data_IF_165713107308
#
_entry.id   IF_165713107308
#
_cell.length_a   1.000
_cell.length_b   1.000
_cell.length_c   1.000
_cell.angle_alpha   90.00
_cell.angle_beta   90.00
_cell.angle_gamma   90.00
#
_symmetry.space_group_name_H-M   'P 1'
#
loop_
_entity.id
_entity.type
_entity.pdbx_description
1 polymer ?
#
# COMPACT_ATOMS: atom_id res chain seq x y z
N UNK A 1 -5.85 35.69 8.80
CA UNK A 1 -6.47 34.79 8.71
C UNK A 1 -7.32 34.21 10.21
N UNK A 2 -8.89 34.29 10.46
CA UNK A 2 -9.96 33.64 11.47
C UNK A 2 -9.50 32.04 11.56
N UNK A 3 -9.40 32.18 13.10
CA UNK A 3 -10.26 30.54 13.29
C UNK A 3 -9.88 29.59 12.88
N UNK A 4 -11.25 29.65 11.69
CA UNK A 4 -11.56 28.93 10.93
C UNK A 4 -11.00 28.34 10.00
N UNK A 5 -10.62 29.34 9.32
CA UNK A 5 -9.75 29.34 8.15
C UNK A 5 -8.15 28.64 8.15
N UNK A 6 -7.74 29.21 9.79
CA UNK A 6 -6.94 28.54 10.31
C UNK A 6 -6.75 26.35 10.72
N UNK A 7 -8.23 26.44 10.80
CA UNK A 7 -8.33 24.75 11.29
C UNK A 7 -8.32 24.40 9.67
N UNK A 8 -8.89 25.39 8.51
CA UNK A 8 -9.29 24.13 7.65
C UNK A 8 -8.25 24.56 6.92
N UNK A 9 -6.84 25.07 6.74
CA UNK A 9 -5.49 24.90 5.85
C UNK A 9 -4.81 23.93 6.90
N UNK A 10 -5.08 24.08 8.03
CA UNK A 10 -4.36 23.28 8.85
C UNK A 10 -4.47 21.56 8.48
N UNK A 11 -6.24 21.50 8.44
CA UNK A 11 -6.45 20.24 8.18
C UNK A 11 -6.04 19.08 6.83
N UNK A 12 -5.91 20.45 5.79
CA UNK A 12 -5.12 19.91 4.60
C UNK A 12 -3.35 20.01 4.83
N UNK A 13 -2.93 20.99 5.10
CA UNK A 13 -1.09 21.17 5.11
C UNK A 13 -0.92 20.03 6.26
N UNK A 14 -1.73 19.59 7.68
CA UNK A 14 -0.19 19.08 7.86
C UNK A 14 -0.44 17.40 7.21
N UNK A 15 -1.36 16.72 6.70
CA UNK A 15 -1.03 15.29 6.02
C UNK A 15 -0.36 15.46 5.32
N UNK A 16 -0.39 16.80 4.15
CA UNK A 16 0.29 16.98 3.14
C UNK A 16 2.00 17.08 3.45
N UNK A 17 2.07 17.76 4.76
CA UNK A 17 3.38 18.27 4.97
C UNK A 17 4.32 17.10 5.78
N UNK A 18 3.29 16.32 6.52
CA UNK A 18 4.33 14.45 6.74
C UNK A 18 4.69 13.73 5.72
N UNK A 19 3.58 13.89 4.31
CA UNK A 19 3.70 12.97 3.34
C UNK A 19 5.07 13.86 2.59
N UNK A 20 5.04 15.25 2.11
CA UNK A 20 6.37 15.84 2.10
C UNK A 20 7.70 15.87 2.73
N UNK A 21 7.52 15.39 4.20
CA UNK A 21 8.23 15.66 4.26
C UNK A 21 9.43 14.58 4.80
N UNK A 22 8.15 12.91 5.13
CA UNK A 22 9.30 11.72 4.56
C UNK A 22 9.46 11.60 3.61
N UNK A 23 9.04 12.23 2.33
CA UNK A 23 9.91 11.81 0.71
C UNK A 23 10.86 12.51 0.49
N UNK A 24 11.02 14.12 1.27
CA UNK A 24 12.26 14.80 0.96
C UNK A 24 13.53 14.01 2.27
N UNK A 25 12.87 13.62 2.95
CA UNK A 25 14.04 12.82 4.45
C UNK A 25 14.54 11.32 3.67
N UNK A 26 13.63 10.48 2.60
CA UNK A 26 13.91 9.79 2.39
C UNK A 26 14.74 9.52 1.22
N UNK A 27 14.38 10.86 0.45
CA UNK A 27 15.46 11.29 -1.00
C UNK A 27 16.71 11.80 -0.20
N UNK A 28 16.65 12.64 0.41
CA UNK A 28 18.11 13.17 1.24
C UNK A 28 18.98 11.99 1.30
N UNK A 29 18.79 11.67 2.47
CA UNK A 29 19.19 10.46 3.20
C UNK A 29 19.62 9.28 1.99
N UNK A 30 18.95 8.62 0.32
CA UNK A 30 19.30 8.06 -0.75
C UNK A 30 20.62 9.43 -1.32
N UNK A 31 20.85 10.25 -1.58
CA UNK A 31 21.43 11.12 -2.12
C UNK A 31 22.73 11.33 -1.06
N UNK A 32 22.88 11.67 0.20
CA UNK A 32 23.77 11.62 0.85
C UNK A 32 24.59 10.26 0.98
N UNK A 33 23.99 9.11 1.50
CA UNK A 33 24.48 7.87 0.88
C UNK A 33 25.46 7.29 0.00
N UNK A 34 24.39 7.93 -1.06
CA UNK A 34 25.19 7.65 -2.47
C UNK A 34 26.54 8.55 -2.49
N UNK A 35 26.32 9.84 -2.36
CA UNK A 35 27.53 10.50 -2.46
C UNK A 35 28.75 10.57 -1.52
N UNK A 36 28.53 10.30 -0.54
CA UNK A 36 29.41 9.41 0.45
C UNK A 36 30.21 8.28 0.56
N UNK A 37 29.44 7.26 -0.30
CA UNK A 37 30.28 6.08 -0.10
C UNK A 37 29.67 5.31 1.13
N UNK A 38 28.58 5.65 1.94
CA UNK A 38 28.22 4.97 3.39
C UNK A 38 27.54 3.59 2.74
N UNK A 39 28.49 2.59 3.65
CA UNK A 39 28.11 1.22 3.66
C UNK A 39 26.29 1.01 3.97
N UNK A 40 25.54 0.32 3.54
CA UNK A 40 24.19 -0.03 4.08
C UNK A 40 24.08 -1.12 3.62
N UNK A 41 25.18 -2.42 4.44
CA UNK A 41 24.61 -3.60 4.14
C UNK A 41 24.47 -4.44 2.88
N UNK A 42 25.41 -4.12 2.18
CA UNK A 42 25.80 -4.55 0.70
C UNK A 42 23.86 -4.73 0.04
N UNK A 43 22.94 -4.06 0.47
CA UNK A 43 21.83 -4.28 -0.22
C UNK A 43 21.57 -3.11 -1.41
N UNK A 44 21.28 -3.50 -2.48
CA UNK A 44 20.61 -2.69 -4.19
C UNK A 44 19.80 -1.75 -3.38
N UNK A 45 18.73 -1.99 -2.50
CA UNK A 45 17.64 -0.50 -2.38
C UNK A 45 17.45 -0.68 -0.26
N UNK A 46 18.19 -0.17 0.72
CA UNK A 46 18.78 -0.50 1.27
C UNK A 46 17.24 0.03 2.33
N UNK A 47 17.17 -0.68 4.02
CA UNK A 47 16.14 -0.13 5.20
C UNK A 47 16.53 1.82 4.78
N UNK A 48 15.47 2.48 5.25
CA UNK A 48 15.52 3.89 5.24
C UNK A 48 16.24 4.44 6.60
N UNK A 49 16.40 3.14 7.45
CA UNK A 49 16.82 3.57 9.28
C UNK A 49 18.60 3.48 8.56
N UNK A 50 19.03 2.40 8.00
CA UNK A 50 20.19 2.23 7.40
C UNK A 50 20.78 3.41 6.59
N UNK A 51 20.28 3.78 6.04
CA UNK A 51 20.35 4.90 5.20
C UNK A 51 20.87 6.54 5.96
N UNK A 52 19.94 6.10 7.40
CA UNK A 52 19.80 7.23 8.65
C UNK A 52 20.99 7.75 9.61
N UNK A 53 21.40 5.96 9.06
CA UNK A 53 22.45 6.04 10.60
C UNK A 53 23.67 7.27 10.36
N UNK A 54 24.16 7.35 9.78
CA UNK A 54 25.35 8.41 9.56
C UNK A 54 25.11 9.48 9.45
N UNK A 55 26.63 10.58 9.91
CA UNK A 55 26.31 11.74 9.61
C UNK A 55 26.99 11.99 8.10
N UNK A 56 26.08 12.77 7.47
CA UNK A 56 25.10 13.68 8.03
C UNK A 56 23.64 13.22 8.12
N UNK A 57 23.53 12.16 7.39
CA UNK A 57 22.27 11.42 6.84
C UNK A 57 21.18 11.01 8.39
N UNK A 58 21.95 11.13 9.95
CA UNK A 58 21.51 11.14 10.76
C UNK A 58 20.38 12.43 11.19
N UNK A 59 21.09 13.39 10.92
CA UNK A 59 20.26 14.47 11.41
C UNK A 59 19.22 14.61 10.64
N UNK A 60 19.75 14.69 9.30
CA UNK A 60 18.16 14.56 8.34
C UNK A 60 17.13 13.66 8.39
N UNK A 61 17.11 12.24 8.90
CA UNK A 61 16.39 10.96 9.43
C UNK A 61 15.57 11.67 10.57
N UNK A 62 16.77 11.84 11.67
CA UNK A 62 15.87 12.32 12.88
C UNK A 62 14.90 13.38 12.82
N UNK A 63 15.34 14.72 12.36
CA UNK A 63 14.66 15.87 12.14
C UNK A 63 13.61 15.24 11.36
N UNK A 64 13.73 15.05 9.98
CA UNK A 64 12.53 14.55 9.19
C UNK A 64 11.58 13.56 9.75
N UNK A 65 11.62 12.42 10.65
CA UNK A 65 10.91 11.30 11.31
C UNK A 65 10.19 12.31 12.06
N UNK A 66 11.13 13.46 12.85
CA UNK A 66 10.45 14.16 14.08
C UNK A 66 9.30 15.11 13.92
N UNK A 67 9.28 15.62 12.68
CA UNK A 67 8.71 16.27 11.87
C UNK A 67 7.10 15.80 11.13
N UNK A 68 7.65 14.55 10.75
CA UNK A 68 6.21 13.76 10.26
C UNK A 68 5.82 13.25 11.78
N UNK A 69 5.75 12.92 12.48
CA UNK A 69 5.21 12.00 14.03
C UNK A 69 4.61 13.82 14.27
N UNK A 70 5.21 14.48 14.64
CA UNK A 70 4.44 15.63 15.13
C UNK A 70 2.52 16.31 13.89
N UNK A 71 2.79 16.22 12.99
CA UNK A 71 1.92 16.40 11.63
C UNK A 71 1.21 15.39 11.38
N UNK A 72 1.56 13.95 11.84
CA UNK A 72 0.78 12.77 11.64
C UNK A 72 -0.32 13.06 13.26
N UNK A 73 0.16 13.63 14.59
CA UNK A 73 -0.56 13.59 15.61
C UNK A 73 -1.47 14.85 14.93
N UNK A 74 -1.47 15.80 14.67
CA UNK A 74 -2.80 16.78 14.03
C UNK A 74 -3.41 16.22 12.92
N UNK A 75 -2.64 15.38 12.56
CA UNK A 75 -3.80 14.54 11.49
C UNK A 75 -4.79 14.14 11.62
N UNK A 76 -4.46 12.94 12.75
CA UNK A 76 -5.07 12.09 13.35
C UNK A 76 -6.08 12.77 14.16
N UNK A 77 -5.58 13.93 15.23
CA UNK A 77 -6.70 14.55 15.70
C UNK A 77 -8.23 15.14 14.66
N UNK A 78 -7.47 15.62 13.48
CA UNK A 78 -8.56 16.78 12.26
C UNK A 78 -9.60 15.65 12.10
N UNK A 79 -8.70 14.06 11.64
CA UNK A 79 -9.84 13.14 11.46
C UNK A 79 -10.83 12.69 11.97
N UNK A 80 -10.24 12.46 13.36
CA UNK A 80 -11.20 12.42 14.61
C UNK A 80 -12.66 12.90 14.91
N UNK A 81 -11.87 14.67 15.10
CA UNK A 81 -13.04 15.69 14.72
C UNK A 81 -14.32 15.28 13.77
N UNK A 82 -13.59 15.07 12.92
CA UNK A 82 -14.64 14.82 11.39
C UNK A 82 -15.42 13.66 12.23
N UNK A 83 -14.92 12.41 12.15
CA UNK A 83 -15.68 11.58 11.95
C UNK A 83 -16.80 11.80 13.01
N UNK A 84 -16.50 12.11 14.42
CA UNK A 84 -17.39 12.69 15.72
C UNK A 84 -18.29 13.83 14.69
N UNK A 85 -18.40 14.57 14.05
CA UNK A 85 -19.11 15.41 13.55
C UNK A 85 -20.35 14.29 12.26
N UNK A 86 -19.29 13.32 11.71
CA UNK A 86 -20.02 13.14 10.39
C UNK A 86 -20.89 11.88 11.08
N UNK A 87 -20.26 10.97 12.62
CA UNK A 87 -21.39 10.13 12.44
C UNK A 87 -22.37 10.81 13.18
N UNK A 88 -23.74 9.48 13.42
CA UNK A 88 -24.82 10.33 13.85
C UNK A 88 -24.55 9.86 15.28
N UNK A 89 -25.51 10.95 16.28
CA UNK A 89 -25.22 10.78 18.13
C UNK A 89 -25.43 9.70 18.60
N UNK A 90 -26.38 8.49 17.83
CA UNK A 90 -26.90 6.92 18.21
C UNK A 90 -25.84 6.18 17.47
N UNK A 91 -24.58 6.24 16.78
CA UNK A 91 -23.74 5.26 16.44
C UNK A 91 -22.45 5.28 17.42
N UNK A 92 -22.91 4.79 18.33
CA UNK A 92 -22.14 5.02 20.11
C UNK A 92 -20.41 4.25 19.73
N UNK A 93 -20.71 3.16 18.87
CA UNK A 93 -20.01 1.80 18.27
C UNK A 93 -19.13 2.33 17.33
N UNK A 94 -19.35 2.78 16.44
CA UNK A 94 -18.30 3.49 15.53
C UNK A 94 -17.70 5.21 16.40
N UNK A 95 -18.40 5.42 17.26
CA UNK A 95 -17.88 6.71 17.76
C UNK A 95 -16.95 5.99 18.46
N UNK A 96 -16.55 5.14 18.92
CA UNK A 96 -15.99 4.54 20.50
C UNK A 96 -14.65 3.88 19.47
N UNK A 97 -14.96 3.18 18.07
CA UNK A 97 -14.14 2.93 17.05
C UNK A 97 -13.02 4.24 16.70
N UNK A 98 -13.88 4.71 16.48
CA UNK A 98 -13.08 6.21 15.69
C UNK A 98 -12.35 6.81 16.95
N UNK A 99 -12.54 6.50 18.40
CA UNK A 99 -11.58 7.59 19.49
C UNK A 99 -10.58 6.40 19.84
N UNK A 100 -11.18 4.71 19.20
CA UNK A 100 -9.95 4.20 19.80
C UNK A 100 -9.02 4.05 18.78
N UNK A 101 -9.00 4.60 17.30
CA UNK A 101 -8.26 4.45 15.81
C UNK A 101 -7.64 5.73 16.05
N UNK A 102 -8.27 7.06 17.09
CA UNK A 102 -7.19 8.28 17.40
C UNK A 102 -6.68 8.07 18.45
N UNK A 103 -6.49 7.40 19.42
CA UNK A 103 -5.70 6.92 20.46
C UNK A 103 -4.38 6.35 19.67
N UNK A 104 -4.40 5.25 19.22
CA UNK A 104 -4.16 4.13 18.53
C UNK A 104 -2.96 5.54 17.46
N UNK A 105 -3.22 6.15 16.58
CA UNK A 105 -2.68 6.65 15.40
C UNK A 105 -1.82 8.04 16.26
N UNK A 106 -2.00 8.29 17.68
CA UNK A 106 -1.66 9.47 17.86
C UNK A 106 -0.58 8.49 18.95
N UNK A 107 -0.72 7.17 19.85
CA UNK A 107 0.23 6.80 20.21
C UNK A 107 0.98 6.21 19.43
N UNK A 108 0.85 5.78 18.27
CA UNK A 108 1.93 5.39 17.21
C UNK A 108 3.08 5.99 17.12
N UNK A 109 2.83 7.78 16.90
CA UNK A 109 3.61 8.29 15.98
C UNK A 109 4.78 8.73 16.91
N UNK A 110 5.17 8.47 18.56
CA UNK A 110 6.09 8.59 19.40
C UNK A 110 7.03 7.71 18.69
N UNK A 111 6.86 6.26 17.86
CA UNK A 111 7.82 5.58 17.31
C UNK A 111 8.54 5.74 16.49
N UNK A 112 8.73 6.88 15.77
CA UNK A 112 8.94 7.16 14.68
C UNK A 112 10.16 8.26 14.78
N UNK A 113 10.23 9.32 16.30
CA UNK A 113 11.47 9.94 16.63
C UNK A 113 12.29 8.41 17.41
N UNK A 114 11.78 7.47 18.17
CA UNK A 114 12.51 6.72 18.69
C UNK A 114 13.61 5.80 17.58
N UNK A 115 12.41 5.27 16.80
CA UNK A 115 13.51 4.43 15.94
C UNK A 115 14.30 5.72 14.94
N UNK A 116 13.97 6.71 14.81
CA UNK A 116 14.84 7.28 14.12
C UNK A 116 16.68 8.01 15.04
N UNK A 117 16.34 8.49 16.35
CA UNK A 117 17.38 8.61 16.82
C UNK A 117 18.37 7.64 17.42
N UNK A 118 17.72 6.11 17.56
CA UNK A 118 18.30 5.09 17.93
C UNK A 118 18.71 4.49 16.43
N UNK A 119 20.24 4.70 16.53
CA UNK A 119 20.22 4.04 15.11
C UNK A 119 20.68 2.51 15.01
N UNK A 120 21.03 1.87 13.59
CA UNK A 120 20.70 0.33 13.89
C UNK A 120 21.98 -0.27 13.95
N UNK A 121 22.96 0.72 14.39
CA UNK A 121 24.01 0.10 14.63
C UNK A 121 24.68 0.51 16.13
N UNK A 122 24.27 1.10 17.06
CA UNK A 122 25.00 0.82 18.53
C UNK A 122 23.42 0.34 19.43
N UNK A 123 22.51 1.26 18.78
CA UNK A 123 21.12 0.75 19.36
C UNK A 123 19.71 0.30 18.73
N UNK A 124 20.04 -1.13 17.73
CA UNK A 124 19.54 -1.81 17.07
C UNK A 124 18.24 -2.84 18.02
N UNK A 125 18.38 -2.83 18.78
CA UNK A 125 17.38 -3.13 20.04
C UNK A 125 16.02 -1.88 20.12
N UNK A 126 16.42 -1.02 20.48
CA UNK A 126 15.59 0.42 20.56
C UNK A 126 15.02 0.57 19.73
N UNK A 127 15.98 0.79 18.05
CA UNK A 127 15.66 0.76 16.61
C UNK A 127 14.41 -0.18 16.46
N UNK A 128 14.62 -1.61 16.79
CA UNK A 128 13.47 -2.40 16.48
C UNK A 128 12.25 -1.70 16.97
N UNK A 129 12.66 -2.00 18.15
CA UNK A 129 11.14 -1.69 19.51
C UNK A 129 10.32 -0.40 18.82
N UNK A 130 11.05 0.90 18.25
CA UNK A 130 10.54 1.82 18.00
C UNK A 130 9.76 2.13 16.47
N UNK A 131 10.30 0.83 15.62
CA UNK A 131 10.06 0.63 14.58
C UNK A 131 8.21 -0.36 14.87
N UNK A 132 8.72 -1.50 15.46
CA UNK A 132 7.38 -2.42 15.87
C UNK A 132 6.37 -1.41 16.64
N UNK A 133 6.78 -0.58 17.47
CA UNK A 133 5.68 0.38 18.25
C UNK A 133 5.13 1.35 17.01
N UNK A 134 5.68 1.96 16.33
CA UNK A 134 5.21 2.82 15.22
C UNK A 134 4.03 1.73 14.21
N UNK A 135 4.70 0.76 13.47
CA UNK A 135 4.34 -0.16 12.22
C UNK A 135 3.43 -0.63 13.07
N UNK A 136 2.77 -1.67 13.90
CA UNK A 136 1.96 -2.29 14.86
C UNK A 136 1.05 -1.46 15.47
N UNK A 137 0.72 -0.04 16.18
CA UNK A 137 -0.18 0.75 15.93
C UNK A 137 -0.82 1.49 15.28
N UNK A 138 0.06 1.69 14.05
CA UNK A 138 -0.42 1.94 13.22
C UNK A 138 -1.41 1.27 12.38
N UNK A 139 -0.77 0.64 12.09
CA UNK A 139 -1.99 -0.50 11.58
C UNK A 139 -3.30 -0.80 12.14
N UNK A 140 -2.87 -0.97 13.07
CA UNK A 140 -4.63 -0.94 13.85
C UNK A 140 -5.61 0.43 13.72
N UNK A 141 -4.46 1.41 13.83
CA UNK A 141 -5.04 2.76 13.95
C UNK A 141 -6.00 2.82 12.52
N UNK A 142 -4.67 2.78 11.18
CA UNK A 142 -5.67 2.77 9.77
C UNK A 142 -6.74 1.72 9.54
N UNK A 143 -6.70 0.43 10.35
CA UNK A 143 -7.92 -0.75 9.52
C UNK A 143 -9.31 0.04 10.67
N UNK A 144 -8.89 0.32 11.50
CA UNK A 144 -9.95 0.87 12.57
C UNK A 144 -10.69 2.11 11.66
N UNK A 145 -9.55 3.09 11.13
CA UNK A 145 -9.98 4.25 10.70
C UNK A 145 -11.17 4.21 9.21
N UNK A 146 -10.31 3.10 8.62
CA UNK A 146 -11.00 2.33 7.15
C UNK A 146 -12.21 1.71 7.59
N UNK A 147 -12.50 1.53 8.77
CA UNK A 147 -13.75 0.71 9.14
C UNK A 147 -15.10 2.04 9.19
N UNK A 148 -14.49 2.78 10.14
CA UNK A 148 -15.39 4.12 10.42
C UNK A 148 -15.38 4.77 9.29
N UNK A 149 -14.93 4.86 8.46
CA UNK A 149 -14.93 5.96 7.01
C UNK A 149 -16.13 4.49 5.74
N UNK A 150 -15.66 2.94 6.13
CA UNK A 150 -16.72 2.38 5.59
C UNK A 150 -18.30 2.41 5.68
N UNK A 151 -18.23 2.35 7.17
CA UNK A 151 -19.79 2.97 7.88
C UNK A 151 -19.80 4.40 7.60
N UNK A 152 -19.56 5.15 7.34
CA UNK A 152 -20.29 6.47 6.84
C UNK A 152 -20.90 6.53 5.27
N UNK A 153 -19.73 6.23 4.63
CA UNK A 153 -20.21 5.50 3.06
C UNK A 153 -21.69 5.15 3.34
N UNK A 154 -21.47 3.52 3.72
CA UNK A 154 -22.82 2.88 3.57
C UNK A 154 -24.17 3.11 4.50
N UNK A 155 -23.66 4.42 5.40
CA UNK A 155 -25.00 5.14 6.14
C UNK A 155 -25.40 6.19 5.06
N UNK A 156 -24.51 7.08 3.97
CA UNK A 156 -24.96 7.58 3.22
C UNK A 156 -25.62 7.27 2.66
N UNK A 157 -25.41 5.79 1.46
CA UNK A 157 -25.62 5.55 0.71
C UNK A 157 -26.64 4.65 1.06
N UNK A 158 -27.58 4.32 2.47
CA UNK A 158 -28.72 4.11 2.97
C UNK A 158 -29.80 5.08 2.56
N UNK A 159 -28.93 6.48 3.46
CA UNK A 159 -29.35 7.26 3.12
C UNK A 159 -30.25 8.27 2.00
N UNK A 160 -29.27 7.88 0.79
CA UNK A 160 -29.66 8.16 -0.63
C UNK A 160 -30.72 7.23 -1.80
N UNK A 161 -30.78 5.76 -1.27
CA UNK A 161 -31.95 4.85 -1.43
C UNK A 161 -33.48 5.45 -0.74
N UNK A 162 -32.98 6.18 0.22
CA UNK A 162 -34.71 6.64 0.60
C UNK A 162 -34.66 8.32 0.04
N UNK A 163 -33.79 9.25 -0.32
CA UNK A 163 -33.55 10.21 -1.05
C UNK A 163 -33.76 10.43 -2.04
N UNK A 164 -33.78 9.55 -3.29
CA UNK A 164 -33.63 9.41 -4.80
C UNK A 164 -34.73 10.12 -5.13
N UNK A 165 -35.29 10.93 -4.48
CA UNK A 165 -36.90 11.81 -4.68
C UNK A 165 -36.43 13.53 -4.75
N UNK A 166 -35.49 13.75 -4.30
CA UNK A 166 -35.53 15.27 -3.89
C UNK A 166 -33.83 15.83 -3.88
N UNK A 167 -32.74 15.30 -4.08
CA UNK A 167 -31.71 16.98 -4.49
C UNK A 167 -29.97 16.52 -4.73
N UNK A 168 -29.62 17.50 -5.26
CA UNK A 168 -28.80 17.32 -6.36
C UNK A 168 -26.81 17.46 -5.07
N UNK A 169 -27.43 17.92 -3.83
CA UNK A 169 -25.88 18.02 -3.32
C UNK A 169 -25.63 16.83 -2.38
N UNK A 170 -26.41 15.65 -1.99
CA UNK A 170 -26.12 14.65 -1.82
C UNK A 170 -25.24 13.95 -2.94
N UNK A 171 -25.34 14.01 -3.95
CA UNK A 171 -24.40 13.36 -4.96
C UNK A 171 -23.18 13.50 -4.89
N UNK A 172 -22.58 14.76 -4.73
CA UNK A 172 -21.31 15.75 -4.26
C UNK A 172 -20.76 14.69 -3.55
N UNK A 173 -21.82 14.81 -1.84
CA UNK A 173 -21.18 14.07 -0.48
C UNK A 173 -20.60 12.81 -0.76
N UNK A 174 -21.50 12.11 -1.50
CA UNK A 174 -21.51 10.61 -1.66
C UNK A 174 -19.95 10.47 -2.57
N UNK A 175 -20.08 11.13 -3.44
CA UNK A 175 -18.97 10.53 -4.79
C UNK A 175 -17.42 11.06 -4.07
N UNK A 176 -17.27 12.50 -2.77
CA UNK A 176 -16.01 12.53 -2.25
C UNK A 176 -15.92 11.14 -1.25
N UNK A 177 -16.85 10.81 -0.41
CA UNK A 177 -16.74 9.96 0.66
C UNK A 177 -16.45 8.18 0.07
N UNK A 178 -16.79 8.26 -1.45
CA UNK A 178 -16.45 7.19 -1.76
C UNK A 178 -15.16 6.91 -2.42
N UNK A 179 -14.90 8.25 -2.53
CA UNK A 179 -13.57 8.53 -3.20
C UNK A 179 -12.82 7.89 -2.18
N UNK A 180 -12.89 8.49 -0.80
CA UNK A 180 -12.04 8.47 0.40
C UNK A 180 -11.50 7.26 0.48
N UNK A 181 -13.16 6.61 0.75
CA UNK A 181 -13.15 5.08 1.24
C UNK A 181 -12.25 4.12 0.02
N UNK A 182 -11.92 4.47 -1.28
CA UNK A 182 -11.70 3.98 -2.17
C UNK A 182 -9.91 3.96 -2.05
N UNK A 183 -9.63 5.29 -2.00
CA UNK A 183 -8.16 5.56 -1.38
C UNK A 183 -7.79 4.85 -0.10
N UNK A 184 -8.39 4.83 0.93
CA UNK A 184 -8.03 3.76 2.43
C UNK A 184 -7.97 2.56 1.62
N UNK A 185 -9.42 1.99 1.51
CA UNK A 185 -9.07 0.32 1.49
C UNK A 185 -7.94 0.08 0.08
N UNK A 186 -7.55 0.45 -0.56
CA UNK A 186 -6.76 0.45 -1.42
C UNK A 186 -5.14 0.30 -1.20
N UNK A 187 -4.94 1.62 -0.61
CA UNK A 187 -3.58 1.96 0.27
C UNK A 187 -3.39 1.20 1.79
N UNK A 188 -4.48 0.87 2.01
CA UNK A 188 -4.85 -0.43 3.08
C UNK A 188 -4.43 -1.31 3.33
N UNK A 189 -4.91 -2.01 2.12
CA UNK A 189 -4.65 -3.80 1.70
C UNK A 189 -3.34 -3.49 0.80
N UNK A 190 -2.28 -2.79 0.53
CA UNK A 190 -1.18 -2.49 0.14
C UNK A 190 -0.13 -2.41 1.04
N UNK A 191 -0.05 -1.45 2.35
CA UNK A 191 0.24 -1.27 3.54
C UNK A 191 0.42 -2.95 4.58
N UNK A 192 -1.03 -3.37 4.42
CA UNK A 192 -1.05 -4.32 5.20
C UNK A 192 -0.25 -5.58 4.64
N UNK A 193 -0.47 -5.66 3.20
CA UNK A 193 0.75 -6.82 2.67
C UNK A 193 1.86 -6.41 2.78
N UNK A 194 2.46 -5.29 2.51
CA UNK A 194 3.87 -4.80 3.21
C UNK A 194 4.12 -5.05 4.62
N UNK A 195 3.38 -4.19 5.32
CA UNK A 195 3.60 -4.57 6.53
C UNK A 195 4.27 -5.96 7.16
N UNK A 196 2.89 -7.01 6.96
CA UNK A 196 2.87 -8.65 6.74
C UNK A 196 4.72 -9.25 6.60
N UNK A 197 4.95 -8.68 5.16
CA UNK A 197 6.07 -9.07 4.38
C UNK A 197 7.51 -8.43 5.45
N UNK A 198 7.38 -7.36 5.22
CA UNK A 198 8.48 -6.16 5.89
C UNK A 198 8.88 -7.03 7.85
N UNK A 199 7.84 -7.01 8.75
CA UNK A 199 7.73 -7.35 9.89
C UNK A 199 7.45 -8.62 10.66
N UNK A 200 6.34 -8.93 10.64
CA UNK A 200 6.19 -10.53 11.17
C UNK A 200 6.39 -11.79 10.34
N UNK A 201 6.02 -11.84 8.97
CA UNK A 201 6.95 -12.65 8.01
C UNK A 201 8.33 -12.75 7.71
N UNK A 202 8.84 -11.24 7.32
CA UNK A 202 10.52 -11.28 7.31
C UNK A 202 11.54 -11.81 8.29
N UNK A 203 10.67 -10.89 9.99
CA UNK A 203 11.46 -11.34 10.95
C UNK A 203 11.88 -12.64 11.40
N UNK A 204 10.67 -13.47 11.05
CA UNK A 204 10.68 -15.07 11.75
C UNK A 204 11.22 -15.76 10.64
N UNK A 205 11.38 -15.07 9.27
CA UNK A 205 12.10 -15.81 7.94
C UNK A 205 13.65 -15.30 8.30
N UNK A 206 13.71 -14.12 8.21
CA UNK A 206 15.01 -13.59 8.09
C UNK A 206 15.94 -14.67 9.18
N UNK A 207 17.17 -14.83 8.16
CA UNK A 207 18.49 -15.47 9.22
C UNK A 207 18.70 -14.32 10.05
N UNK A 208 19.55 -14.42 11.51
CA UNK A 208 20.22 -13.56 12.05
C UNK A 208 21.26 -12.81 10.82
N UNK A 209 21.05 -11.78 10.67
CA UNK A 209 21.91 -11.11 10.31
C UNK A 209 23.51 -10.60 11.13
N UNK A 210 24.09 -10.83 9.75
CA UNK A 210 25.91 -10.91 10.41
C UNK A 210 26.26 -9.77 10.60
N UNK A 211 27.46 -9.13 11.20
CA UNK A 211 28.08 -8.55 11.94
C UNK A 211 29.36 -8.17 10.24
N UNK A 212 30.04 -7.32 9.40
CA UNK A 212 30.51 -6.71 8.99
C UNK A 212 31.80 -6.83 9.68
N UNK A 213 32.48 -7.96 9.18
CA UNK A 213 34.17 -7.63 9.86
C UNK A 213 34.56 -6.54 9.87
N UNK A 214 35.85 -6.44 10.88
CA UNK A 214 37.35 -4.83 10.57
C UNK A 214 37.78 -5.19 9.03
N UNK A 215 37.92 -6.31 8.93
CA UNK A 215 39.04 -6.64 7.96
C UNK A 215 38.59 -6.46 6.66
N UNK A 216 36.77 -7.40 6.43
CA UNK A 216 36.06 -7.09 5.31
C UNK A 216 35.66 -5.56 5.10
N UNK A 217 35.67 -4.93 6.19
CA UNK A 217 35.31 -3.20 6.53
C UNK A 217 36.24 -2.71 5.95
N UNK A 218 37.47 -2.84 5.97
CA UNK A 218 38.81 -1.91 5.63
C UNK A 218 38.83 -2.23 3.96
N UNK A 219 38.47 -4.04 3.65
CA UNK A 219 38.93 -4.26 2.64
C UNK A 219 37.91 -4.06 1.33
N UNK A 220 36.78 -3.66 1.77
CA UNK A 220 36.02 -2.66 1.00
C UNK A 220 35.77 -1.25 0.65
N UNK A 221 36.73 -1.26 1.42
CA UNK A 221 38.01 0.37 1.24
C UNK A 221 36.99 1.70 2.27
N UNK A 222 35.95 1.43 3.06
CA UNK A 222 35.30 2.38 3.68
C UNK A 222 36.08 3.43 4.82
N UNK A 223 37.35 2.88 5.07
CA UNK A 223 38.49 3.39 5.95
C UNK A 223 38.99 3.06 6.93
N UNK A 224 39.80 2.97 7.49
CA UNK A 224 40.72 1.95 8.87
C UNK A 224 39.92 3.26 10.12
N UNK A 225 39.97 4.11 10.23
CA UNK A 225 38.95 5.07 11.52
C UNK A 225 38.00 4.90 11.55
N UNK A 226 37.36 4.44 10.82
CA UNK A 226 35.77 4.54 10.28
C UNK A 226 35.32 2.66 10.85
N UNK A 227 36.39 1.82 10.12
CA UNK A 227 35.64 0.80 10.67
C UNK A 227 36.63 0.53 12.47
N UNK A 228 37.69 0.67 12.47
CA UNK A 228 38.76 0.32 13.77
C UNK A 228 38.01 1.24 14.81
N UNK A 229 37.67 2.36 14.67
CA UNK A 229 36.79 3.15 15.81
C UNK A 229 35.55 3.68 15.97
N UNK A 230 35.51 4.46 14.91
CA UNK A 230 33.68 4.56 14.52
C UNK A 230 33.09 3.37 14.97
N UNK A 231 32.76 2.72 14.14
CA UNK A 231 31.77 1.40 13.57
C UNK A 231 32.27 0.15 14.60
N UNK A 232 32.92 0.00 15.84
CA UNK A 232 33.79 -0.51 16.26
C UNK A 232 32.94 -1.60 17.63
N UNK A 233 32.63 -2.46 17.01
CA UNK A 233 31.62 -3.53 18.03
C UNK A 233 32.72 -4.18 19.00
N UNK A 234 33.68 -4.93 18.61
CA UNK A 234 34.53 -6.03 19.33
C UNK A 234 36.32 -5.60 18.39
N UNK A 235 37.17 -6.77 18.80
CA UNK A 235 38.11 -6.82 18.16
C UNK A 235 38.18 -7.12 16.78
N UNK A 236 37.13 -7.82 16.13
CA UNK A 236 37.06 -8.98 14.72
C UNK A 236 36.04 -8.05 13.94
N UNK A 237 35.01 -7.75 14.84
CA UNK A 237 33.39 -6.95 13.96
C UNK A 237 33.30 -5.54 14.34
N UNK A 238 32.29 -4.94 13.27
CA UNK A 238 31.98 -3.55 12.98
C UNK A 238 30.30 -3.88 13.51
N UNK A 239 29.56 -3.05 13.91
CA UNK A 239 28.51 -2.39 14.19
C UNK A 239 28.07 -2.49 13.30
N UNK A 240 28.27 -2.71 11.53
CA UNK A 240 27.53 -2.77 10.56
C UNK A 240 26.82 -3.91 10.33
N UNK A 241 25.82 -4.05 10.01
CA UNK A 241 25.63 -5.27 8.79
C UNK A 241 25.88 -5.56 7.76
N UNK A 242 25.75 -6.91 7.66
CA UNK A 242 26.51 -7.29 6.06
C UNK A 242 25.29 -8.34 5.93
N UNK A 243 24.49 -8.09 5.00
CA UNK A 243 23.13 -8.64 4.37
C UNK A 243 23.61 -9.29 2.97
N UNK A 244 24.67 -9.24 2.53
CA UNK A 244 25.22 -9.82 1.39
C UNK A 244 24.52 -11.44 1.31
N UNK A 245 25.46 -12.43 2.57
CA UNK A 245 24.97 -13.44 2.11
C UNK A 245 23.31 -13.99 2.40
N UNK A 246 22.56 -13.09 3.15
CA UNK A 246 21.23 -13.15 3.17
C UNK A 246 20.39 -12.10 2.45
N UNK A 247 20.87 -11.64 0.95
CA UNK A 247 20.38 -10.59 -0.12
C UNK A 247 19.18 -10.67 -0.27
N UNK A 248 18.77 -11.84 -0.75
CA UNK A 248 17.10 -12.05 -1.30
C UNK A 248 15.86 -11.74 0.22
N UNK A 249 16.82 -12.14 1.19
CA UNK A 249 15.28 -12.04 2.38
C UNK A 249 15.32 -10.64 2.74
N UNK A 250 16.80 -10.07 2.74
CA UNK A 250 17.00 -8.79 3.62
C UNK A 250 16.60 -7.84 2.50
N UNK A 251 16.99 -7.60 1.10
CA UNK A 251 16.22 -6.43 0.28
C UNK A 251 14.59 -7.24 -0.08
N UNK A 252 13.79 -8.13 0.12
CA UNK A 252 12.86 -8.02 -0.19
C UNK A 252 12.12 -7.56 1.40
N UNK A 253 12.42 -7.42 2.42
CA UNK A 253 12.42 -6.84 3.80
C UNK A 253 12.24 -5.13 3.41
N UNK A 254 13.94 -4.76 3.31
CA UNK A 254 13.85 -3.29 2.75
C UNK A 254 12.80 -2.75 1.78
N UNK A 255 12.58 -3.78 0.25
CA UNK A 255 11.57 -3.43 -0.31
C UNK A 255 9.81 -2.85 0.05
N UNK A 256 9.75 -4.00 1.57
CA UNK A 256 8.72 -3.75 1.99
C UNK A 256 8.35 -2.74 3.21
N UNK A 257 9.39 -2.70 3.79
CA UNK A 257 9.84 -1.49 4.57
C UNK A 257 9.54 -0.08 3.53
N UNK A 258 10.16 0.23 2.26
CA UNK A 258 10.14 1.30 1.57
C UNK A 258 8.06 1.40 1.31
N UNK A 259 7.67 0.17 0.74
CA UNK A 259 5.93 0.14 0.39
C UNK A 259 5.62 0.26 1.71
N UNK A 260 5.31 0.43 2.59
CA UNK A 260 4.84 0.89 3.98
C UNK A 260 5.12 1.98 3.76
N UNK A 261 6.08 2.66 3.36
CA UNK A 261 5.82 3.86 3.79
C UNK A 261 5.34 5.10 2.41
N UNK A 262 5.69 4.45 1.56
CA UNK A 262 4.84 5.21 0.40
C UNK A 262 3.32 4.52 0.48
N UNK A 263 2.83 4.08 0.95
CA UNK A 263 1.79 3.27 1.43
C UNK A 263 1.25 3.98 2.24
N UNK A 264 1.37 4.27 2.83
CA UNK A 264 1.07 5.38 4.15
C UNK A 264 1.19 6.38 3.61
N UNK A 265 1.85 7.12 2.95
CA UNK A 265 2.01 8.57 2.23
C UNK A 265 0.85 8.38 1.07
N UNK A 266 0.16 7.72 0.44
CA UNK A 266 -1.03 7.25 -0.25
C UNK A 266 -1.79 7.31 0.58
N UNK A 267 -2.12 6.61 1.78
CA UNK A 267 -3.22 6.70 2.58
C UNK A 267 -3.99 8.16 3.39
N UNK A 268 -2.50 8.51 3.46
CA UNK A 268 -2.68 10.38 4.28
C UNK A 268 -3.07 10.78 3.40
N UNK A 269 -3.92 10.97 1.77
CA UNK A 269 -4.01 11.56 0.91
C UNK A 269 -5.41 11.53 0.93
N UNK A 270 -5.94 10.27 1.82
CA UNK A 270 -7.44 10.10 2.16
C UNK A 270 -7.74 10.95 3.59
N UNK A 271 -7.34 11.80 4.29
CA UNK A 271 -7.97 12.51 5.04
C UNK A 271 -7.60 14.12 4.19
N UNK A 272 -7.12 14.62 3.03
CA UNK A 272 -7.17 15.54 2.03
C UNK A 272 -8.82 15.59 1.87
N UNK A 273 -9.15 14.51 1.06
CA UNK A 273 -10.60 13.97 0.83
C UNK A 273 -12.06 14.41 1.60
N UNK A 274 -11.56 14.26 2.66
CA UNK A 274 -12.44 14.39 3.94
C UNK A 274 -13.08 15.70 3.69
N UNK A 275 -14.50 15.66 3.58
CA UNK A 275 -15.55 17.41 4.16
C UNK A 275 -15.46 17.59 4.93
N UNK A 276 -14.36 18.22 5.54
CA UNK A 276 -14.54 19.33 6.68
C UNK A 276 -15.62 20.24 6.67
N UNK A 277 -16.23 20.88 5.65
CA UNK A 277 -16.61 22.49 5.48
C UNK A 277 -18.48 21.76 5.81
N UNK A 278 -18.92 20.61 5.86
CA UNK A 278 -20.44 20.33 6.28
C UNK A 278 -20.43 20.26 8.04
N UNK A 279 -19.55 21.10 8.85
CA UNK A 279 -20.03 21.16 10.02
C UNK A 279 -20.50 22.34 10.73
N UNK A 280 -20.58 23.42 9.90
CA UNK A 280 -20.93 24.90 10.25
C UNK A 280 -22.29 24.79 9.87
N UNK A 281 -23.69 24.21 9.11
CA UNK A 281 -24.74 24.42 9.40
C UNK A 281 -25.36 22.92 9.52
N UNK A 282 -26.43 23.31 10.35
CA UNK A 282 -27.78 22.94 10.65
C UNK A 282 -28.74 22.49 9.52
N UNK A 283 -29.52 21.19 9.13
CA UNK A 283 -30.36 21.57 7.91
C UNK A 283 -31.89 21.85 8.88
N UNK A 284 -31.34 23.02 7.79
CA UNK A 284 -32.67 24.16 8.30
C UNK A 284 -34.07 23.21 7.38
N UNK A 285 -34.68 22.01 8.65
CA UNK A 285 -35.42 21.66 8.16
C UNK A 285 -36.59 22.42 7.81
N UNK A 286 -36.64 22.56 6.54
CA UNK A 286 -38.26 22.91 5.99
C UNK A 286 -39.07 21.68 6.20
N UNK A 287 -40.13 21.87 6.75
CA UNK A 287 -41.27 21.61 7.40
C UNK A 287 -41.82 21.60 6.05
N UNK A 288 -41.70 20.44 4.98
CA UNK A 288 -42.69 20.69 3.76
C UNK A 288 -44.10 20.14 4.33
N UNK A 289 -45.22 20.24 4.62
CA UNK A 289 -46.48 19.92 4.84
C UNK A 289 -47.02 19.66 3.60
N UNK A 290 -46.89 18.14 2.93
CA UNK A 290 -47.51 17.73 1.71
C UNK A 290 -48.08 16.65 2.12
N UNK A 291 -49.61 17.39 2.28
CA UNK A 291 -50.63 16.43 2.25
C UNK A 291 -50.73 16.00 0.89
N UNK A 292 -50.81 14.87 0.69
CA UNK A 292 -51.25 14.21 -0.45
C UNK A 292 -50.95 12.76 -1.17
N UNK A 293 -51.20 12.01 -0.68
CA UNK A 293 -51.40 10.63 -0.73
C UNK A 293 -51.16 10.50 -2.88
N UNK A 294 -50.26 9.66 -3.20
CA UNK A 294 -50.34 9.08 -4.95
C UNK A 294 -50.85 7.68 -4.54
N UNK A 295 -51.97 7.12 -4.83
CA UNK A 295 -52.79 6.03 -5.45
C UNK A 295 -52.17 6.09 -7.46
N UNK A 296 -51.43 5.62 -7.92
CA UNK A 296 -51.13 4.78 -9.02
C UNK A 296 -49.65 4.00 -9.07
N UNK A 297 -50.11 2.45 -9.61
CA UNK A 297 -48.70 2.01 -9.71
C UNK A 297 -49.28 1.80 -11.39
N UNK A 298 -47.80 2.10 -12.02
CA UNK A 298 -48.13 1.40 -13.45
C UNK A 298 -46.56 1.08 -13.64
N UNK A 299 -46.42 0.60 -15.00
CA UNK A 299 -45.66 -0.42 -15.23
C UNK A 299 -44.18 0.71 -15.82
N UNK A 300 -44.07 1.64 -15.38
CA UNK A 300 -42.30 2.33 -15.20
C UNK A 300 -41.61 1.81 -14.28
N UNK A 301 -42.40 1.46 -13.01
CA UNK A 301 -41.25 0.81 -12.00
C UNK A 301 -40.35 -0.83 -12.76
N UNK A 302 -41.43 -1.19 -13.93
CA UNK A 302 -39.94 -2.38 -14.00
C UNK A 302 -39.25 -2.48 -15.09
N UNK A 303 -39.46 -1.00 -15.85
CA UNK A 303 -38.32 -0.51 -16.39
C UNK A 303 -37.21 -0.04 -15.81
N UNK A 304 -37.41 0.40 -14.73
CA UNK A 304 -36.73 1.15 -13.84
C UNK A 304 -35.80 0.03 -13.13
N UNK A 305 -36.59 -0.70 -12.72
CA UNK A 305 -35.82 -1.80 -11.53
C UNK A 305 -34.70 -2.67 -12.58
N UNK A 306 -35.21 -2.94 -13.89
CA UNK A 306 -34.16 -3.62 -14.97
C UNK A 306 -33.25 -2.48 -15.13
N UNK A 307 -33.31 -1.55 -15.35
CA UNK A 307 -32.04 -0.18 -15.51
C UNK A 307 -31.33 0.30 -14.03
N UNK A 308 -31.83 0.22 -13.01
CA UNK A 308 -31.23 -0.35 -11.71
C UNK A 308 -30.02 -1.44 -11.46
N UNK A 309 -30.88 -3.06 -11.70
CA UNK A 309 -30.42 -4.04 -11.77
C UNK A 309 -29.01 -3.93 -12.81
N UNK A 310 -28.86 -3.24 -14.08
CA UNK A 310 -28.00 -3.27 -14.95
C UNK A 310 -26.84 -2.41 -14.52
N UNK A 311 -27.42 -1.05 -13.62
CA UNK A 311 -26.17 -0.13 -13.01
C UNK A 311 -25.67 -0.80 -12.06
N UNK A 312 -26.12 -1.69 -11.49
CA UNK A 312 -25.58 -2.24 -9.91
C UNK A 312 -24.99 -3.58 -10.34
N UNK A 313 -25.15 -4.27 -11.23
CA UNK A 313 -24.60 -4.94 -12.23
C UNK A 313 -22.86 -4.47 -12.21
N UNK A 314 -23.25 -3.55 -13.91
CA UNK A 314 -22.08 -2.54 -14.23
C UNK A 314 -20.98 -2.07 -13.50
N UNK A 315 -21.65 -2.00 -12.16
CA UNK A 315 -21.07 -1.47 -10.80
C UNK A 315 -19.99 -2.32 -10.21
N UNK A 316 -20.33 -3.38 -10.13
CA UNK A 316 -19.69 -4.91 -10.26
C UNK A 316 -18.77 -5.30 -10.32
N UNK A 317 -19.18 -5.48 -12.10
CA UNK A 317 -18.06 -5.64 -12.82
C UNK A 317 -17.05 -4.73 -12.57
N UNK A 318 -16.82 -3.41 -12.84
CA UNK A 318 -16.12 -2.60 -13.07
C UNK A 318 -15.36 -2.24 -11.70
N UNK A 319 -15.84 -2.74 -10.61
CA UNK A 319 -15.19 -2.49 -9.33
C UNK A 319 -13.96 -4.05 -9.68
N UNK A 320 -14.61 -5.05 -10.33
CA UNK A 320 -14.12 -6.24 -9.70
C UNK A 320 -12.44 -5.73 -11.11
N UNK A 321 -13.25 -5.78 -12.15
CA UNK A 321 -11.67 -4.89 -13.09
C UNK A 321 -11.01 -4.06 -12.63
N UNK A 322 -11.01 -3.33 -11.72
CA UNK A 322 -10.19 -2.01 -11.01
C UNK A 322 -9.51 -3.37 -10.39
N UNK A 323 -9.82 -3.84 -9.26
CA UNK A 323 -9.44 -4.94 -8.61
C UNK A 323 -8.16 -5.82 -9.46
N UNK A 324 -8.84 -6.63 -10.23
CA UNK A 324 -7.22 -7.06 -11.19
C UNK A 324 -6.75 -6.09 -11.86
N UNK A 325 -7.19 -5.17 -12.40
CA UNK A 325 -6.21 -3.75 -12.91
C UNK A 325 -5.19 -3.25 -11.85
N UNK A 326 -5.13 -3.15 -11.01
CA UNK A 326 -4.49 -2.87 -9.58
C UNK A 326 -3.20 -3.93 -9.28
N UNK A 327 -4.30 -5.23 -8.96
CA UNK A 327 -2.86 -6.61 -8.79
C UNK A 327 -2.46 -6.69 -9.84
N UNK A 328 -2.89 -6.94 -11.10
CA UNK A 328 -1.89 -6.42 -12.39
C UNK A 328 -0.57 -5.10 -12.41
N UNK A 329 -1.09 -3.89 -11.90
CA UNK A 329 -0.31 -3.21 -11.70
C UNK A 329 0.88 -2.96 -10.45
N UNK A 330 0.26 -3.77 -9.68
CA UNK A 330 1.29 -4.21 -8.64
C UNK A 330 1.93 -5.09 -8.93
N UNK A 331 1.79 -6.22 -9.71
CA UNK A 331 2.57 -7.51 -10.19
C UNK A 331 3.27 -6.55 -10.84
N UNK A 332 2.75 -5.92 -12.26
CA UNK A 332 3.77 -5.72 -13.18
C UNK A 332 4.91 -4.27 -12.62
N UNK A 333 4.61 -3.76 -11.52
CA UNK A 333 5.71 -2.83 -10.78
C UNK A 333 6.74 -3.71 -10.08
N UNK A 334 6.24 -5.09 -9.52
CA UNK A 334 6.95 -5.78 -9.00
C UNK A 334 7.84 -6.71 -9.67
N UNK A 335 7.36 -7.02 -11.40
CA UNK A 335 7.90 -7.81 -12.17
C UNK A 335 8.80 -6.30 -13.07
N UNK A 336 8.82 -5.19 -13.04
CA UNK A 336 9.71 -4.27 -13.81
C UNK A 336 10.43 -4.56 -12.96
N UNK A 337 10.73 -3.87 -11.70
CA UNK A 337 11.06 -3.46 -10.79
C UNK A 337 11.93 -4.16 -9.91
N UNK A 338 11.94 -5.80 -10.36
CA UNK A 338 12.67 -7.04 -9.85
C UNK A 338 13.30 -7.51 -11.01
N UNK A 339 12.42 -7.52 -11.59
CA UNK A 339 12.82 -8.45 -12.93
C UNK A 339 13.96 -7.43 -14.33
N UNK A 340 13.61 -6.06 -13.82
CA UNK A 340 14.39 -5.43 -15.06
C UNK A 340 15.36 -4.62 -14.42
N UNK A 341 15.11 -4.16 -13.34
CA UNK A 341 16.89 -3.63 -12.19
C UNK A 341 17.70 -4.45 -11.32
N UNK A 342 16.76 -5.80 -11.33
CA UNK A 342 17.65 -6.75 -10.11
C UNK A 342 17.96 -8.40 -11.01
N UNK A 343 17.83 -8.01 -12.15
CA UNK A 343 18.50 -9.16 -13.08
C UNK A 343 19.92 -9.14 -12.85
N UNK A 344 20.64 -10.04 -11.93
CA UNK A 344 22.47 -9.67 -12.59
C UNK A 344 22.48 -10.48 -13.72
N UNK A 345 23.45 -9.62 -14.48
CA UNK A 345 24.01 -10.08 -15.42
C UNK A 345 24.50 -11.91 -15.29
N UNK A 346 23.43 -12.68 -16.00
CA UNK A 346 23.66 -14.30 -15.45
C UNK A 346 25.00 -14.35 -15.33
N UNK A 347 26.08 -15.10 -14.16
CA UNK A 347 26.85 -15.49 -14.15
C UNK A 347 27.10 -16.82 -15.04
N UNK A 348 27.71 -17.25 -15.89
CA UNK A 348 27.42 -18.69 -16.46
C UNK A 348 28.57 -19.40 -15.30
N UNK A 349 27.77 -20.42 -15.17
CA UNK A 349 28.77 -21.73 -14.49
C UNK A 349 30.16 -21.73 -15.07
N UNK A 350 31.31 -22.12 -14.55
CA UNK A 350 32.61 -22.48 -14.60
C UNK A 350 32.19 -24.47 -15.25
N UNK A 351 33.03 -24.63 -16.17
CA UNK A 351 33.13 -26.24 -15.97
C UNK A 351 33.66 -26.71 -14.77
N UNK A 352 34.35 -26.60 -14.02
CA UNK A 352 34.80 -26.91 -12.90
C UNK A 352 33.49 -26.97 -12.39
N UNK A 353 32.90 -25.88 -11.72
CA UNK A 353 31.71 -25.94 -11.15
C UNK A 353 30.24 -27.13 -11.59
N UNK A 354 30.34 -27.15 -12.76
CA UNK A 354 29.41 -28.05 -13.06
C UNK A 354 30.08 -29.52 -12.86
N UNK A 355 31.09 -29.73 -13.40
CA UNK A 355 31.59 -31.05 -12.99
C UNK A 355 31.57 -31.27 -11.40
N UNK A 356 31.65 -30.19 -10.30
CA UNK A 356 31.77 -30.62 -8.94
C UNK A 356 30.03 -30.74 -8.65
N UNK A 357 28.84 -30.06 -9.42
CA UNK A 357 27.79 -30.43 -9.04
C UNK A 357 27.01 -31.64 -9.80
N UNK A 358 28.02 -32.91 -10.23
CA UNK A 358 27.70 -33.88 -10.79
C UNK A 358 27.16 -34.18 -11.88
N UNK A 359 27.06 -33.41 -12.62
CA UNK A 359 26.06 -32.85 -14.09
C UNK A 359 26.09 -33.86 -15.28
N UNK A 360 27.23 -34.49 -14.92
CA UNK A 360 28.15 -35.18 -15.98
C UNK A 360 29.38 -34.81 -16.62
N UNK A 361 30.15 -35.64 -16.84
CA UNK A 361 31.62 -35.05 -17.72
C UNK A 361 31.30 -34.21 -19.11
N UNK A 362 30.69 -35.69 -19.82
CA UNK A 362 30.62 -34.98 -21.04
C UNK A 362 29.50 -34.01 -21.22
N UNK A 363 28.24 -33.98 -20.55
CA UNK A 363 28.13 -32.97 -20.31
C UNK A 363 28.34 -31.52 -20.25
N UNK A 364 29.21 -31.51 -19.14
CA UNK A 364 29.90 -30.24 -19.26
C UNK A 364 31.19 -29.89 -19.92
N UNK A 365 31.65 -30.77 -20.59
CA UNK A 365 33.23 -30.71 -21.17
C UNK A 365 32.90 -30.41 -22.77
N UNK A 366 31.60 -31.09 -23.12
CA UNK A 366 31.61 -31.21 -24.45
C UNK A 366 30.07 -30.69 -24.64
N UNK A 367 29.11 -30.53 -24.52
CA UNK A 367 27.62 -30.82 -24.47
C UNK A 367 27.29 -29.30 -24.78
N UNK A 368 27.99 -28.62 -23.28
CA UNK A 368 27.59 -27.49 -22.42
C UNK A 368 28.89 -26.64 -22.63
N UNK A 369 29.90 -26.62 -23.27
CA UNK A 369 31.23 -26.33 -23.25
C UNK A 369 31.00 -24.35 -24.01
N UNK A 370 31.11 -23.38 -23.50
CA UNK A 370 31.68 -22.26 -24.33
C UNK A 370 32.72 -21.95 -24.61
N UNK A 371 34.24 -22.24 -23.25
CA UNK A 371 35.69 -21.93 -23.64
C UNK A 371 35.86 -22.87 -22.97
N UNK A 372 37.09 -22.88 -22.62
CA UNK A 372 38.17 -23.90 -21.69
C UNK A 372 37.85 -23.23 -20.42
N UNK A 373 36.88 -22.80 -19.93
CA UNK A 373 36.52 -22.66 -18.41
C UNK A 373 35.37 -22.35 -18.24
N UNK A 374 34.78 -21.48 -19.03
CA UNK A 374 32.99 -21.59 -19.06
C UNK A 374 31.81 -22.79 -19.82
N UNK A 375 31.30 -22.73 -19.06
CA UNK A 375 29.71 -23.27 -19.93
C UNK A 375 28.86 -22.50 -20.56
N UNK A 376 28.14 -23.10 -21.02
CA UNK A 376 26.86 -22.24 -21.60
C UNK A 376 25.45 -22.09 -20.24
N UNK A 377 25.42 -22.31 -19.28
CA UNK A 377 24.80 -22.78 -18.49
C UNK A 377 24.89 -21.72 -17.65
N UNK A 378 23.70 -20.98 -17.39
CA UNK A 378 23.62 -20.04 -16.14
C UNK A 378 23.45 -20.67 -14.60
N UNK A 379 24.36 -19.75 -14.27
CA UNK A 379 24.53 -20.15 -12.40
C UNK A 379 23.49 -18.74 -11.79
N UNK A 380 22.03 -19.68 -11.67
CA UNK A 380 21.15 -18.90 -11.09
C UNK A 380 21.06 -18.87 -9.78
N UNK A 381 22.32 -20.01 -9.08
CA UNK A 381 21.86 -20.02 -7.83
C UNK A 381 21.78 -18.58 -6.79
N UNK A 382 22.28 -17.57 -6.91
CA UNK A 382 22.12 -15.67 -6.45
C UNK A 382 20.96 -15.78 -6.83
N UNK A 383 20.43 -16.08 -8.09
CA UNK A 383 18.86 -15.41 -8.60
C UNK A 383 18.28 -16.37 -8.39
N UNK A 384 18.02 -17.43 -7.71
CA UNK A 384 16.79 -17.94 -7.23
C UNK A 384 15.76 -17.26 -7.01
N UNK A 385 15.58 -16.85 -6.27
CA UNK A 385 14.40 -15.78 -5.47
C UNK A 385 14.01 -14.44 -5.92
N UNK A 386 15.03 -13.90 -7.06
CA UNK A 386 15.28 -13.11 -7.97
C UNK A 386 14.15 -13.42 -9.22
N UNK A 387 14.42 -14.70 -9.42
CA UNK A 387 13.51 -15.71 -10.48
C UNK A 387 12.57 -15.88 -10.20
N UNK A 388 12.39 -16.49 -8.81
CA UNK A 388 11.16 -16.91 -8.47
C UNK A 388 9.98 -15.59 -8.17
N UNK A 389 10.62 -14.78 -7.64
CA UNK A 389 9.61 -13.62 -7.53
C UNK A 389 9.33 -13.16 -8.52
N UNK A 390 9.90 -13.20 -9.78
CA UNK A 390 9.74 -12.57 -11.22
C UNK A 390 8.97 -13.71 -11.78
N UNK A 391 8.38 -15.02 -11.77
CA UNK A 391 8.09 -15.95 -12.14
C UNK A 391 6.73 -15.82 -11.64
N UNK A 392 6.86 -15.45 -10.01
CA UNK A 392 5.58 -15.28 -9.54
C UNK A 392 4.98 -13.98 -9.91
N UNK A 393 5.80 -13.08 -10.20
CA UNK A 393 5.20 -11.80 -10.62
C UNK A 393 4.79 -11.96 -11.83
N UNK A 394 5.10 -12.88 -13.36
CA UNK A 394 4.93 -13.27 -14.06
C UNK A 394 3.37 -13.88 -14.01
N UNK A 395 3.44 -15.03 -13.23
CA UNK A 395 2.10 -15.47 -13.03
C UNK A 395 0.73 -14.91 -12.18
N UNK A 396 1.02 -14.07 -11.69
CA UNK A 396 0.59 -12.99 -10.91
C UNK A 396 -0.30 -12.56 -11.99
N UNK A 397 0.89 -11.74 -12.63
CA UNK A 397 -0.05 -10.37 -13.88
C UNK A 397 -0.91 -11.49 -14.85
N UNK A 398 -0.20 -13.00 -15.01
CA UNK A 398 -1.38 -13.43 -15.89
C UNK A 398 -2.84 -13.99 -16.01
N UNK A 399 -2.66 -14.61 -14.15
CA UNK A 399 -4.10 -14.72 -13.50
C UNK A 399 -4.64 -13.30 -13.18
N UNK A 400 -3.61 -12.29 -13.06
CA UNK A 400 -4.99 -10.95 -13.07
C UNK A 400 -5.09 -10.49 -14.67
N UNK A 401 -4.43 -10.84 -15.60
CA UNK A 401 -5.24 -10.87 -16.97
C UNK A 401 -6.22 -11.35 -17.00
N UNK A 402 -6.03 -13.00 -17.11
CA UNK A 402 -6.86 -13.71 -17.16
C UNK A 402 -8.27 -13.65 -16.35
N UNK A 403 -7.93 -13.36 -15.07
CA UNK A 403 -9.47 -12.73 -13.89
C UNK A 403 -9.79 -11.68 -14.87
N UNK A 404 -9.57 -10.52 -15.48
CA UNK A 404 -9.75 -9.28 -16.01
C UNK A 404 -11.00 -9.84 -17.61
N UNK A 405 -10.02 -10.61 -18.33
CA UNK A 405 -10.47 -11.04 -19.13
C UNK A 405 -11.71 -11.58 -19.07
N UNK A 406 -11.74 -12.69 -17.94
CA UNK A 406 -13.05 -13.62 -17.46
C UNK A 406 -14.02 -12.52 -17.34
N UNK A 407 -13.76 -11.92 -16.65
CA UNK A 407 -14.58 -10.54 -15.75
C UNK A 407 -15.32 -9.42 -17.28
N UNK A 408 -14.82 -9.83 -18.13
CA UNK A 408 -15.21 -9.30 -19.52
C UNK A 408 -16.30 -10.24 -20.60
N UNK A 409 -15.90 -11.09 -21.00
CA UNK A 409 -16.71 -12.20 -21.03
C UNK A 409 -17.56 -12.78 -20.39
N UNK A 410 -17.65 -13.12 -18.80
CA UNK A 410 -18.83 -13.12 -18.39
C UNK A 410 -20.30 -11.72 -18.50
N UNK A 411 -19.78 -10.53 -18.76
CA UNK A 411 -20.33 -9.56 -19.50
C UNK A 411 -20.84 -9.78 -19.75
N UNK A 412 -20.06 -9.96 -20.79
CA UNK A 412 -20.88 -10.46 -22.65
C UNK A 412 -22.30 -11.35 -22.81
N UNK A 413 -22.18 -12.51 -21.76
CA UNK A 413 -22.64 -13.50 -22.22
C UNK A 413 -24.45 -13.26 -21.39
N UNK A 414 -24.12 -12.37 -20.46
CA UNK A 414 -25.18 -12.04 -19.60
C UNK A 414 -25.98 -10.60 -20.27
N UNK A 415 -25.26 -10.52 -21.75
CA UNK A 415 -26.28 -9.49 -22.15
C UNK A 415 -26.81 -9.80 -23.69
N UNK A 416 -26.40 -11.17 -24.32
CA UNK A 416 -27.05 -11.93 -24.98
C UNK A 416 -28.11 -12.64 -24.51
N UNK A 417 -27.82 -13.64 -23.28
CA UNK A 417 -29.58 -14.41 -22.68
C UNK A 417 -30.48 -13.13 -22.11
N UNK A 418 -29.80 -12.11 -21.99
CA UNK A 418 -31.01 -10.92 -21.69
C UNK A 418 -31.63 -9.96 -22.88
N UNK A 419 -30.77 -10.48 -23.79
CA UNK A 419 -31.62 -10.01 -25.56
C UNK A 419 -32.62 -11.03 -25.58
N UNK A 420 -32.26 -12.33 -25.83
CA UNK A 420 -33.56 -13.78 -26.01
C UNK A 420 -34.60 -13.17 -25.02
N UNK A 421 -34.22 -13.36 -23.90
CA UNK A 421 -35.43 -13.05 -22.76
C UNK A 421 -36.25 -11.43 -23.72
N UNK A 422 -35.90 -10.60 -23.83
CA UNK A 422 -36.03 -9.20 -24.42
C UNK A 422 -37.21 -9.81 -25.54
N UNK A 423 -36.50 -10.39 -26.12
CA UNK A 423 -37.67 -10.62 -27.71
C UNK A 423 -38.55 -11.84 -27.43
N UNK A 424 -38.57 -12.73 -26.01
CA UNK A 424 -39.49 -13.21 -26.02
C UNK A 424 -41.06 -12.88 -25.07
N UNK A 425 -40.59 -11.71 -24.33
CA UNK A 425 -41.32 -10.90 -23.89
C UNK A 425 -42.09 -9.79 -24.82
N UNK A 426 -41.00 -9.39 -25.81
CA UNK A 426 -42.16 -8.57 -26.60
C UNK A 426 -43.58 -9.06 -27.48
N UNK A 427 -43.18 -10.80 -27.85
CA UNK A 427 -43.83 -11.45 -28.67
C UNK A 427 -45.14 -11.56 -28.07
N UNK A 428 -45.17 -11.65 -26.30
CA UNK A 428 -45.87 -12.03 -25.06
C UNK A 428 -47.03 -10.94 -25.17
N UNK A 429 -46.72 -9.86 -25.35
CA UNK A 429 -46.93 -8.77 -24.90
C UNK A 429 -47.79 -8.29 -26.26
N UNK A 430 -47.55 -8.59 -27.65
CA UNK A 430 -48.03 -8.18 -29.02
C UNK A 430 -49.63 -9.13 -29.01
N UNK A 431 -49.01 -10.40 -28.27
CA UNK A 431 -50.38 -11.52 -28.31
C UNK A 431 -51.36 -11.37 -27.33
N UNK A 432 -50.95 -10.45 -26.36
CA UNK A 432 -51.81 -10.19 -25.67
C UNK A 432 -52.57 -8.64 -25.74
N UNK A 433 -52.71 -7.85 -26.69
CA UNK A 433 -53.11 -6.73 -27.37
C UNK A 433 -53.94 -7.34 -28.62
N UNK A 434 -53.53 -8.21 -29.48
CA UNK A 434 -54.85 -8.86 -30.49
C UNK A 434 -55.22 -9.52 -29.58
N UNK A 435 -56.05 -9.78 -28.66
CA UNK A 435 -56.96 -10.67 -28.17
C UNK A 435 -57.71 -9.58 -27.35
N UNK A 436 -57.29 -8.14 -27.13
CA UNK A 436 -57.88 -7.07 -26.29
C UNK A 436 -58.49 -6.46 -27.34
N UNK A 437 -58.61 -6.53 -28.74
CA UNK A 437 -59.05 -5.77 -29.86
C UNK A 437 -60.02 -7.08 -30.57
#
# INVERSE_FOLDING_TARGET
>A
MDSAQLIRFLRTACPLGASLSVLITMVSCVIIVKSNNIWVSGLTWPFLSDMGRDYPAYYVFGTGLTLVAILLVFTWTFNWRYHMSALPENATVFRVLSSISFVAGVLANPGLPVLAFFDTSKHSKLHAAGAEWFFYIETIAILLNTIVSYKLYKMLTGLQVDLENACSTMGAKMQRRKRTLTIQVIFFALFFVAFLIYMPIGTSVAPQSQRLSIDDCIDKGLGETYCEVTMRLNSTSTTLYDDEKTYGTSQMRAAAQLACILTLVGYSTSFITNDYDDSEDPPELQVIHSSEKPTHWCGECSHKIASTQRAHKRKKTLMIQLIFLSCFLIAFVIYISVGMSLAPESKRLSVADCLRENLGTTYCTDTKRLDDTGTTLDDDRDAVAVSQMSAGGQIACILSLVGYSISFATNDYAEEDNSSARSAIEMHHSDEESLLR
#
